data_IF_704529776284
#
_entry.id   IF_704529776284
#
_cell.length_a   1.000
_cell.length_b   1.000
_cell.length_c   1.000
_cell.angle_alpha   90.00
_cell.angle_beta   90.00
_cell.angle_gamma   90.00
#
_symmetry.space_group_name_H-M   'P 1'
#
loop_
_entity.id
_entity.type
_entity.pdbx_description
1 polymer ?
#
# COMPACT_ATOMS: atom_id res chain seq x y z
N UNK A 1 -4.17 31.94 -35.33
CA UNK A 1 -4.44 32.65 -33.83
C UNK A 1 -5.27 31.13 -33.47
N UNK A 2 -6.42 30.55 -34.07
CA UNK A 2 -7.02 29.29 -33.07
C UNK A 2 -6.26 28.18 -33.12
N UNK A 3 -5.51 27.85 -34.88
CA UNK A 3 -4.36 27.12 -34.29
C UNK A 3 -3.55 26.50 -32.92
N UNK A 4 -3.04 27.62 -32.40
CA UNK A 4 -1.92 27.60 -31.46
C UNK A 4 -2.88 27.93 -30.17
N UNK A 5 -4.29 28.48 -30.01
CA UNK A 5 -4.85 27.91 -28.82
C UNK A 5 -5.61 26.49 -28.31
N UNK A 6 -5.67 25.84 -29.90
CA UNK A 6 -6.34 24.49 -29.77
C UNK A 6 -4.71 23.57 -29.15
N UNK A 7 -3.25 23.66 -29.70
CA UNK A 7 -2.38 23.56 -29.57
C UNK A 7 -1.89 23.28 -28.24
N UNK A 8 -1.89 24.64 -27.44
CA UNK A 8 -1.61 24.94 -26.07
C UNK A 8 -2.89 24.00 -25.34
N UNK A 9 -4.29 24.20 -25.37
CA UNK A 9 -5.06 23.34 -24.99
C UNK A 9 -4.96 22.01 -24.83
N UNK A 10 -4.19 21.06 -26.00
CA UNK A 10 -4.11 19.81 -26.05
C UNK A 10 -2.61 19.55 -25.12
N UNK A 11 -1.70 20.64 -24.89
CA UNK A 11 -0.26 20.18 -24.07
C UNK A 11 -0.89 20.14 -22.78
N UNK A 12 -1.89 21.02 -22.54
CA UNK A 12 -2.32 21.31 -21.19
C UNK A 12 -2.99 20.59 -20.45
N UNK A 13 -3.62 19.61 -21.29
CA UNK A 13 -4.50 18.09 -20.99
C UNK A 13 -4.07 17.07 -21.09
N UNK A 14 -2.91 17.25 -21.78
CA UNK A 14 -1.74 15.83 -21.99
C UNK A 14 -1.10 16.25 -20.67
N UNK A 15 -0.66 17.12 -20.19
CA UNK A 15 0.18 17.14 -18.73
C UNK A 15 -0.53 17.02 -17.63
N UNK A 16 -1.96 17.13 -17.95
CA UNK A 16 -2.61 17.15 -16.46
C UNK A 16 -3.24 15.67 -16.52
N UNK A 17 -3.60 14.83 -17.75
CA UNK A 17 -2.88 12.99 -17.87
C UNK A 17 -2.07 12.69 -17.33
N UNK A 18 -1.05 13.11 -17.89
CA UNK A 18 -0.12 12.25 -17.17
C UNK A 18 0.48 12.76 -15.52
N UNK A 19 -0.32 14.09 -14.71
CA UNK A 19 0.32 14.39 -14.08
C UNK A 19 -0.94 12.87 -12.94
N UNK A 20 -2.14 12.97 -13.78
CA UNK A 20 -2.93 12.32 -13.06
C UNK A 20 -2.80 10.84 -12.79
N UNK A 21 -1.76 10.20 -13.75
CA UNK A 21 -1.46 8.75 -14.02
C UNK A 21 -0.49 8.48 -13.06
N UNK A 22 0.77 9.48 -12.79
CA UNK A 22 1.40 9.67 -11.88
C UNK A 22 1.14 9.72 -10.47
N UNK A 23 -0.01 10.61 -10.09
CA UNK A 23 -0.53 10.49 -9.08
C UNK A 23 -1.46 8.50 -8.37
N UNK A 24 -2.39 8.50 -9.87
CA UNK A 24 -2.50 6.52 -9.68
C UNK A 24 -1.32 5.26 -9.24
N UNK A 25 -0.46 5.93 -10.06
CA UNK A 25 0.54 4.98 -9.97
C UNK A 25 1.03 4.78 -7.95
N UNK A 26 1.51 6.44 -7.96
CA UNK A 26 2.14 6.49 -6.48
C UNK A 26 1.33 5.70 -5.42
N UNK A 27 -0.08 6.02 -5.25
CA UNK A 27 -1.14 5.43 -4.72
C UNK A 27 -1.38 4.10 -4.70
N UNK A 28 -1.10 3.50 -5.75
CA UNK A 28 -1.08 2.06 -5.74
C UNK A 28 0.40 1.39 -5.45
N UNK A 29 1.41 2.20 -5.33
CA UNK A 29 2.70 2.11 -4.87
C UNK A 29 2.34 1.77 -3.15
N UNK A 30 2.02 2.95 -3.01
CA UNK A 30 1.71 3.05 -1.14
C UNK A 30 1.05 2.49 -0.75
N UNK A 31 -0.48 2.13 -1.36
CA UNK A 31 -1.08 1.05 -1.11
C UNK A 31 -0.52 -1.05 -0.67
N UNK A 32 0.38 -0.65 -2.10
CA UNK A 32 1.19 -2.28 -1.95
C UNK A 32 2.14 -2.30 -0.80
N UNK A 33 2.68 -1.10 -0.75
CA UNK A 33 3.75 -0.95 0.32
C UNK A 33 2.76 -1.48 2.16
N UNK A 34 2.05 -0.60 2.04
CA UNK A 34 1.06 -0.54 3.20
C UNK A 34 0.60 -2.04 3.37
N UNK A 35 -0.30 -3.22 2.55
CA UNK A 35 -0.65 -3.96 2.56
C UNK A 35 0.35 -5.11 2.89
N UNK A 36 1.67 -4.83 2.22
CA UNK A 36 3.22 -5.96 2.61
C UNK A 36 2.96 -5.71 4.43
N UNK A 37 3.13 -4.33 4.68
CA UNK A 37 2.66 -4.20 6.16
C UNK A 37 2.19 -4.59 6.76
N UNK A 38 0.87 -4.83 6.52
CA UNK A 38 0.22 -5.46 7.14
C UNK A 38 0.20 -7.06 7.23
N UNK A 39 0.27 -7.44 6.17
CA UNK A 39 0.61 -8.79 6.52
C UNK A 39 2.19 -9.40 7.10
N UNK A 40 2.80 -8.58 7.11
CA UNK A 40 4.17 -8.79 8.02
C UNK A 40 3.53 -8.60 9.24
N UNK A 41 3.01 -7.60 9.89
CA UNK A 41 2.26 -7.52 11.06
C UNK A 41 1.51 -8.27 11.41
N UNK A 42 0.40 -9.24 10.62
CA UNK A 42 -0.46 -10.20 10.87
C UNK A 42 0.37 -11.08 11.25
N UNK A 43 1.50 -11.68 10.73
CA UNK A 43 2.48 -12.75 10.83
C UNK A 43 3.31 -13.17 12.41
N UNK A 44 3.44 -11.37 12.91
CA UNK A 44 4.04 -11.19 13.82
C UNK A 44 3.35 -11.25 14.73
N UNK A 45 1.74 -11.16 14.53
CA UNK A 45 0.82 -11.32 15.95
C UNK A 45 0.57 -12.83 16.27
N UNK A 46 0.66 -13.73 14.73
CA UNK A 46 0.13 -14.50 15.18
C UNK A 46 1.22 -16.10 14.84
N UNK A 47 2.95 -15.27 15.11
CA UNK A 47 3.41 -15.74 15.81
C UNK A 47 3.75 -15.47 17.46
N UNK A 48 3.72 -14.70 17.87
CA UNK A 48 3.58 -13.97 19.56
C UNK A 48 2.25 -15.07 20.01
N UNK A 49 1.30 -15.32 18.99
CA UNK A 49 0.01 -15.80 19.63
C UNK A 49 0.26 -17.13 19.99
N UNK A 50 0.84 -17.94 19.00
CA UNK A 50 1.59 -19.24 19.00
C UNK A 50 2.47 -19.46 20.22
N UNK A 51 3.42 -18.62 20.31
CA UNK A 51 4.43 -18.70 21.71
C UNK A 51 3.96 -18.36 22.53
N UNK A 52 2.70 -17.50 23.12
CA UNK A 52 2.21 -17.73 24.42
C UNK A 52 1.06 -18.81 24.58
N UNK A 53 0.34 -19.30 23.82
CA UNK A 53 -0.15 -20.34 24.09
C UNK A 53 1.01 -21.63 24.04
N UNK A 54 1.99 -21.70 23.26
CA UNK A 54 2.79 -22.51 23.62
C UNK A 54 3.57 -22.57 25.43
N UNK A 55 3.44 -21.19 25.96
CA UNK A 55 4.29 -20.94 27.51
C UNK A 55 2.83 -21.42 28.35
N UNK A 56 1.35 -21.04 27.93
CA UNK A 56 0.35 -21.86 28.60
C UNK A 56 0.32 -22.44 28.78
N UNK A 57 0.36 -23.94 27.38
CA UNK A 57 0.08 -24.77 27.75
C UNK A 57 1.35 -26.15 28.56
N UNK A 58 2.59 -25.50 28.29
CA UNK A 58 3.74 -25.39 29.51
C UNK A 58 3.36 -25.79 30.54
N UNK A 59 2.62 -23.93 31.36
CA UNK A 59 2.45 -24.13 32.94
C UNK A 59 1.39 -24.58 33.10
N UNK A 60 0.62 -25.27 32.18
CA UNK A 60 -0.44 -25.74 32.74
C UNK A 60 -0.02 -27.66 33.17
N UNK A 61 0.74 -28.06 31.89
CA UNK A 61 1.44 -29.35 32.27
C UNK A 61 2.64 -29.55 33.35
N UNK A 62 2.61 -28.01 34.10
CA UNK A 62 3.58 -28.74 35.28
C UNK A 62 2.89 -28.80 36.42
N UNK A 63 1.21 -27.81 36.35
CA UNK A 63 0.79 -27.89 37.57
C UNK A 63 -0.52 -29.01 37.42
#
# INVERSE_FOLDING_TARGET
MYLQETLGQQVHEERLREAQQYRVVSQLRALGREQRRLVRAQRQMSRAHARALRIRLELEAET
#
